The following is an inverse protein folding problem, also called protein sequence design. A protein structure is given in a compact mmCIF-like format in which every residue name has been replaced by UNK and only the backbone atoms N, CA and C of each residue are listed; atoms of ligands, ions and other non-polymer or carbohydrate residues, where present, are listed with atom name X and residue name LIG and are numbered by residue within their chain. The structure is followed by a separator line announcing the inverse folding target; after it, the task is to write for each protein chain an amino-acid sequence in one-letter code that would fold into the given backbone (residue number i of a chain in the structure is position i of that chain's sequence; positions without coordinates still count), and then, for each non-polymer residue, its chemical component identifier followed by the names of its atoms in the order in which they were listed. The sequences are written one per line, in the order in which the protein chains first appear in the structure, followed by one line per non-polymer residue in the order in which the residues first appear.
data_IF_848315803970
#
_entry.id   IF_848315803970
#
_cell.length_a   1.000
_cell.length_b   1.000
_cell.length_c   1.000
_cell.angle_alpha   90.00
_cell.angle_beta   90.00
_cell.angle_gamma   90.00
#
_symmetry.space_group_name_H-M   'P 1'
#
loop_
_entity.id
_entity.type
_entity.pdbx_description
1 polymer ?
#
# COMPACT_ATOMS: atom_id res chain seq x y z
N UNK A 1 2.86 10.67 31.09
CA UNK A 1 2.80 10.06 29.39
C UNK A 1 1.36 10.34 29.01
N UNK A 2 1.29 11.07 27.82
CA UNK A 2 -0.06 11.16 26.99
C UNK A 2 -0.02 10.35 26.22
N UNK A 3 -1.55 9.74 26.01
CA UNK A 3 -0.94 8.23 24.97
C UNK A 3 -1.70 8.64 23.93
N UNK A 4 -1.14 8.46 22.67
CA UNK A 4 -1.14 8.74 21.62
C UNK A 4 -2.24 7.55 20.32
N UNK A 5 -3.42 8.16 20.11
CA UNK A 5 -4.38 7.32 19.53
C UNK A 5 -4.74 7.57 17.92
N UNK A 6 -4.43 6.39 16.81
CA UNK A 6 -4.13 6.71 15.58
C UNK A 6 -4.90 5.23 15.07
N UNK A 7 -5.82 5.68 13.62
CA UNK A 7 -5.56 4.12 13.50
C UNK A 7 -4.80 3.80 12.20
N UNK A 8 -4.71 2.43 11.94
CA UNK A 8 -3.83 1.56 11.22
C UNK A 8 -3.54 2.40 9.98
N UNK A 9 -4.78 2.73 8.92
CA UNK A 9 -4.27 3.13 7.61
C UNK A 9 -6.03 3.44 6.95
N UNK A 10 -6.11 2.52 6.51
CA UNK A 10 -7.48 2.20 5.81
C UNK A 10 -8.93 2.32 6.64
N UNK A 11 -9.86 2.70 6.55
CA UNK A 11 -11.22 3.31 6.98
C UNK A 11 -12.11 2.23 5.76
N UNK A 12 -13.22 1.94 6.06
CA UNK A 12 -14.68 1.27 4.99
C UNK A 12 -14.99 2.51 4.57
N UNK A 13 -15.10 1.78 2.44
CA UNK A 13 -15.03 2.75 1.87
C UNK A 13 -16.99 2.86 2.13
N UNK A 14 -17.09 3.97 1.72
CA UNK A 14 -18.51 4.50 2.24
C UNK A 14 -19.12 3.41 0.94
N UNK A 15 -20.61 2.80 0.76
CA UNK A 15 -20.97 2.11 -0.94
C UNK A 15 -21.30 3.04 -1.82
N UNK A 16 -21.40 4.32 -1.61
CA UNK A 16 -21.59 5.36 -2.73
C UNK A 16 -20.00 5.68 -3.38
N UNK A 17 -18.78 5.15 -2.66
CA UNK A 17 -17.73 5.52 -3.14
C UNK A 17 -17.15 4.15 -4.13
N UNK A 18 -17.41 3.12 -3.88
CA UNK A 18 -18.04 1.54 -4.28
C UNK A 18 -18.88 1.58 -5.41
N UNK A 19 -20.07 2.17 -5.51
CA UNK A 19 -20.61 2.09 -6.49
C UNK A 19 -20.06 2.55 -7.83
N UNK A 20 -19.42 4.14 -7.01
CA UNK A 20 -18.90 5.19 -8.18
C UNK A 20 -17.58 4.70 -8.97
N UNK A 21 -16.89 4.12 -8.20
CA UNK A 21 -15.35 2.90 -8.67
C UNK A 21 -16.14 2.06 -9.64
N UNK A 22 -17.19 1.36 -9.70
CA UNK A 22 -17.89 0.24 -10.18
C UNK A 22 -18.02 1.29 -11.28
N UNK A 23 -18.73 2.40 -11.22
CA UNK A 23 -19.65 2.60 -12.48
C UNK A 23 -18.71 3.93 -13.03
N UNK A 24 -17.27 3.69 -13.22
CA UNK A 24 -16.09 4.62 -13.51
C UNK A 24 -15.29 3.64 -14.33
N UNK A 25 -15.05 2.57 -13.84
CA UNK A 25 -14.10 1.55 -14.55
C UNK A 25 -15.21 0.96 -15.78
N UNK A 26 -16.55 0.73 -15.51
CA UNK A 26 -17.48 0.24 -16.52
C UNK A 26 -17.53 1.77 -17.70
N UNK A 27 -17.10 2.57 -17.46
CA UNK A 27 -17.29 3.63 -18.34
C UNK A 27 -18.90 4.27 -18.61
N UNK A 28 -19.69 4.33 -16.98
CA UNK A 28 -20.71 4.86 -16.94
C UNK A 28 -20.59 5.98 -15.90
N UNK A 29 -19.00 6.33 -15.48
CA UNK A 29 -19.11 7.86 -14.24
C UNK A 29 -18.20 8.47 -15.40
N UNK A 30 -18.52 10.27 -15.33
CA UNK A 30 -17.38 11.01 -15.82
C UNK A 30 -16.40 10.89 -14.31
N UNK A 31 -14.87 11.04 -15.16
CA UNK A 31 -13.52 11.26 -14.10
C UNK A 31 -13.77 12.31 -13.17
N UNK A 32 -14.01 13.68 -13.56
CA UNK A 32 -14.32 14.67 -12.75
C UNK A 32 -15.87 14.48 -11.57
N UNK A 33 -16.90 13.35 -12.25
CA UNK A 33 -17.50 12.87 -10.79
C UNK A 33 -17.12 11.98 -10.35
N UNK A 34 -16.40 11.07 -10.86
CA UNK A 34 -15.97 10.02 -9.68
C UNK A 34 -14.74 10.70 -8.85
N UNK A 35 -13.99 11.82 -8.83
CA UNK A 35 -13.42 12.46 -8.37
C UNK A 35 -13.69 12.91 -6.91
N UNK A 36 -14.95 13.92 -7.46
CA UNK A 36 -15.84 14.71 -6.44
C UNK A 36 -16.21 13.52 -5.01
N UNK A 37 -16.41 12.39 -5.93
CA UNK A 37 -17.00 11.57 -5.08
C UNK A 37 -15.83 10.68 -4.08
N UNK A 38 -14.95 10.20 -4.23
CA UNK A 38 -13.33 10.29 -3.79
C UNK A 38 -13.07 11.23 -2.69
N UNK A 39 -13.17 12.86 -3.17
CA UNK A 39 -12.67 13.75 -2.44
C UNK A 39 -14.39 13.49 -1.06
N UNK A 40 -14.85 13.43 -1.22
CA UNK A 40 -16.34 13.40 -0.48
C UNK A 40 -16.04 11.77 0.12
N UNK A 41 -15.57 11.03 0.15
CA UNK A 41 -15.47 9.60 0.99
C UNK A 41 -14.28 10.12 1.66
N UNK A 42 -13.33 11.10 1.24
CA UNK A 42 -12.31 11.29 2.57
C UNK A 42 -12.50 12.60 3.09
N UNK A 43 -13.35 13.49 2.89
CA UNK A 43 -14.00 14.60 4.42
C UNK A 43 -14.76 13.59 5.07
N UNK A 44 -15.19 12.65 4.68
CA UNK A 44 -16.17 11.67 5.71
C UNK A 44 -15.38 11.19 6.85
N UNK A 45 -14.11 10.91 6.13
CA UNK A 45 -12.86 9.48 7.12
C UNK A 45 -12.32 10.82 7.93
N UNK A 46 -12.00 12.06 7.11
CA UNK A 46 -11.65 13.23 8.36
C UNK A 46 -12.76 13.35 9.29
N UNK A 47 -13.32 13.83 8.91
CA UNK A 47 -14.53 14.09 10.17
C UNK A 47 -14.64 13.19 11.18
N UNK A 48 -14.86 11.68 10.83
CA UNK A 48 -14.85 10.55 11.75
C UNK A 48 -14.08 10.88 12.44
N UNK A 49 -12.68 10.77 12.32
CA UNK A 49 -11.51 10.29 12.84
C UNK A 49 -11.60 11.73 13.85
N UNK A 50 -12.02 12.91 13.26
CA UNK A 50 -11.70 14.52 14.33
C UNK A 50 -12.87 14.12 15.68
N UNK A 51 -14.11 13.75 14.62
CA UNK A 51 -15.13 13.88 15.55
C UNK A 51 -15.25 12.61 17.06
N UNK A 52 -13.92 11.22 16.75
CA UNK A 52 -14.04 10.62 17.39
C UNK A 52 -12.65 10.73 18.16
N UNK A 53 -11.99 11.94 18.05
CA UNK A 53 -11.18 12.95 18.70
C UNK A 53 -9.72 12.01 18.57
N UNK A 54 -9.33 10.97 17.84
CA UNK A 54 -8.11 10.86 17.56
C UNK A 54 -7.19 11.69 16.85
N UNK A 55 -5.58 11.55 18.12
CA UNK A 55 -4.71 12.54 17.85
C UNK A 55 -3.81 12.32 16.41
N UNK A 56 -3.94 11.60 15.52
CA UNK A 56 -3.15 11.68 14.19
C UNK A 56 -4.61 11.29 13.55
N UNK A 57 -4.52 12.02 12.47
CA UNK A 57 -5.47 11.48 10.95
C UNK A 57 -4.70 10.97 10.19
N UNK A 58 -5.63 9.85 9.52
CA UNK A 58 -5.21 9.73 7.75
C UNK A 58 -6.49 9.86 7.03
N UNK A 59 -6.20 10.15 5.72
CA UNK A 59 -7.40 9.98 4.18
C UNK A 59 -8.35 8.82 4.47
N UNK A 60 -7.42 7.24 5.15
CA UNK A 60 -8.51 6.51 5.26
C UNK A 60 -8.24 5.66 4.15
N UNK A 61 -7.84 5.96 3.32
CA UNK A 61 -7.15 5.15 1.65
C UNK A 61 -8.03 4.91 0.93
N UNK A 62 -8.99 6.21 1.25
CA UNK A 62 -10.09 5.88 0.46
C UNK A 62 -10.15 5.80 -0.90
N UNK A 63 -9.02 6.38 -1.89
CA UNK A 63 -8.61 5.96 -3.43
C UNK A 63 -8.02 5.15 -3.34
N UNK A 64 -7.48 4.22 -2.82
CA UNK A 64 -6.88 3.46 -3.33
C UNK A 64 -7.73 2.21 -3.72
N UNK A 65 -7.71 1.19 -4.82
CA UNK A 65 -8.30 0.08 -5.03
C UNK A 65 -7.85 -0.93 -4.08
N UNK A 66 -6.59 -1.04 -3.83
CA UNK A 66 -5.89 -1.81 -2.46
C UNK A 66 -4.90 -1.43 -1.85
N UNK A 67 -4.76 -2.24 -0.66
CA UNK A 67 -3.59 -1.26 0.30
C UNK A 67 -1.75 -0.96 -0.12
N UNK A 68 -1.64 -1.88 -1.45
CA UNK A 68 -0.72 -1.57 -2.09
C UNK A 68 -0.88 -0.65 -3.67
N UNK A 69 -1.97 -0.10 -3.88
CA UNK A 69 -2.41 0.42 -5.11
C UNK A 69 -1.70 1.65 -5.48
N UNK A 70 -1.32 2.26 -4.66
CA UNK A 70 -0.26 3.69 -4.34
C UNK A 70 1.38 3.50 -5.22
N UNK A 71 1.78 2.11 -4.92
CA UNK A 71 2.66 1.49 -5.72
C UNK A 71 2.61 1.22 -7.00
N UNK A 72 1.75 0.70 -7.38
CA UNK A 72 1.40 0.60 -8.71
C UNK A 72 0.80 1.76 -9.81
N UNK A 73 0.18 2.04 -8.62
CA UNK A 73 -0.86 3.46 -9.92
C UNK A 73 0.44 4.48 -9.94
N UNK A 74 1.52 4.57 -9.24
CA UNK A 74 2.51 5.75 -9.62
C UNK A 74 3.65 5.37 -10.05
N UNK A 75 4.09 4.16 -10.55
CA UNK A 75 4.74 3.83 -11.31
C UNK A 75 3.96 2.88 -12.86
N UNK A 76 5.24 3.13 -14.10
CA UNK A 76 4.78 2.49 -14.83
C UNK A 76 5.54 1.57 -15.19
N UNK A 77 5.30 0.45 -16.25
CA UNK A 77 5.89 -0.86 -16.26
C UNK A 77 4.89 -2.33 -15.34
N UNK A 78 3.98 -2.05 -14.61
CA UNK A 78 2.93 -3.04 -14.21
C UNK A 78 1.86 -3.17 -14.86
N UNK A 79 1.60 -4.56 -15.07
CA UNK A 79 0.43 -4.77 -15.58
C UNK A 79 -0.58 -5.08 -14.27
N UNK A 80 -1.51 -4.15 -14.20
CA UNK A 80 -2.07 -4.27 -12.79
C UNK A 80 -2.83 -5.67 -12.91
N UNK A 81 -3.58 -6.82 -13.93
CA UNK A 81 -4.48 -7.29 -14.02
C UNK A 81 -3.61 -9.03 -14.62
N UNK A 82 -2.16 -8.86 -15.03
CA UNK A 82 -1.50 -9.41 -15.32
C UNK A 82 -0.86 -10.81 -14.57
N UNK A 83 -0.82 -10.53 -12.96
CA UNK A 83 0.41 -11.37 -12.34
C UNK A 83 -1.36 -12.68 -12.24
N UNK A 84 -0.29 -13.78 -10.85
CA UNK A 84 -1.10 -14.79 -10.16
C UNK A 84 -2.20 -14.30 -9.71
N UNK A 85 -3.38 -15.59 -9.72
CA UNK A 85 -4.30 -15.29 -9.16
C UNK A 85 -4.43 -15.79 -7.22
N UNK A 86 -5.29 -15.04 -6.66
CA UNK A 86 -5.63 -15.56 -5.42
C UNK A 86 -7.21 -16.13 -5.85
N UNK A 87 -7.32 -17.58 -5.10
CA UNK A 87 -8.74 -17.87 -5.19
C UNK A 87 -9.09 -16.87 -3.72
N UNK A 88 -10.34 -16.14 -3.28
CA UNK A 88 -10.18 -16.46 -1.90
C UNK A 88 -11.74 -16.58 -1.99
N UNK A 89 -12.41 -17.42 -0.89
CA UNK A 89 -13.89 -17.73 -0.60
C UNK A 89 -14.83 -16.36 -0.28
N UNK A 90 -15.79 -16.10 -0.48
CA UNK A 90 -16.66 -15.55 0.38
C UNK A 90 -17.28 -16.30 1.74
N UNK A 91 -18.26 -15.54 2.88
CA UNK A 91 -19.19 -16.23 3.29
C UNK A 91 -20.06 -17.59 2.72
N UNK A 92 -20.48 -16.77 1.29
CA UNK A 92 -21.04 -17.42 0.58
C UNK A 92 -20.83 -18.77 -0.11
N UNK A 93 -19.28 -18.82 -0.28
CA UNK A 93 -18.86 -19.78 -0.43
C UNK A 93 -18.13 -19.94 -2.21
N UNK A 94 -18.38 -18.06 -2.79
CA UNK A 94 -18.25 -18.13 -3.89
C UNK A 94 -16.66 -18.02 -3.78
N UNK A 95 -16.30 -18.09 -5.20
CA UNK A 95 -14.84 -18.04 -5.43
C UNK A 95 -13.90 -16.16 -6.01
N UNK A 96 -13.78 -15.59 -5.40
CA UNK A 96 -13.33 -14.42 -5.66
C UNK A 96 -12.08 -14.98 -6.17
N UNK A 97 -11.60 -14.21 -7.97
CA UNK A 97 -10.38 -14.37 -7.85
C UNK A 97 -9.71 -12.87 -8.06
N UNK A 98 -9.25 -12.52 -7.07
CA UNK A 98 -8.07 -11.40 -7.07
C UNK A 98 -6.56 -11.56 -7.89
N UNK A 99 -6.47 -11.03 -9.04
CA UNK A 99 -5.21 -10.90 -10.21
C UNK A 99 -4.66 -9.89 -8.96
N UNK A 100 -3.38 -9.91 -8.72
CA UNK A 100 -1.87 -9.60 -8.63
C UNK A 100 -1.53 -8.54 -9.68
N UNK A 101 -0.96 -7.38 -9.41
CA UNK A 101 -0.18 -7.27 -10.57
C UNK A 101 1.24 -7.58 -10.62
N UNK A 102 1.60 -7.54 -11.70
CA UNK A 102 3.01 -8.15 -12.33
C UNK A 102 3.88 -7.11 -12.92
N UNK A 103 5.01 -6.67 -12.59
CA UNK A 103 6.20 -6.51 -13.13
C UNK A 103 6.55 -6.62 -14.81
N UNK A 104 5.80 -6.08 -16.11
CA UNK A 104 6.60 -6.59 -17.08
C UNK A 104 7.37 -5.73 -17.79
N UNK A 105 7.47 -4.49 -17.71
CA UNK A 105 8.96 -3.84 -17.63
C UNK A 105 9.22 -2.87 -16.85
N UNK A 106 10.52 -2.16 -17.30
CA UNK A 106 11.55 -1.50 -16.58
C UNK A 106 10.54 -0.10 -15.87
N UNK A 107 10.90 -0.42 -14.31
CA UNK A 107 9.58 0.96 -14.00
C UNK A 107 10.14 2.05 -14.08
N UNK A 108 9.40 3.06 -14.10
CA UNK A 108 9.68 4.43 -14.41
C UNK A 108 8.41 5.22 -13.08
N UNK A 109 9.56 5.89 -12.91
CA UNK A 109 8.46 7.19 -11.86
C UNK A 109 7.31 7.99 -12.68
N UNK A 110 6.37 7.48 -12.58
CA UNK A 110 5.07 8.67 -13.11
C UNK A 110 4.42 9.35 -12.44
N UNK A 111 4.48 9.35 -11.10
CA UNK A 111 4.24 10.34 -10.12
C UNK A 111 4.23 9.92 -8.89
N UNK A 112 4.08 10.84 -7.79
CA UNK A 112 4.23 10.45 -6.69
C UNK A 112 3.51 9.38 -5.93
N UNK A 113 3.41 8.83 -4.75
CA UNK A 113 2.57 7.64 -4.51
C UNK A 113 1.44 8.28 -3.45
N UNK A 114 1.73 8.80 -3.22
CA UNK A 114 0.70 9.45 -1.85
C UNK A 114 0.85 11.29 -1.91
N UNK A 115 1.52 11.83 -2.42
CA UNK A 115 1.51 13.38 -2.39
C UNK A 115 -0.05 14.23 -2.51
N UNK A 116 -0.63 13.12 -3.65
CA UNK A 116 -2.18 13.63 -3.22
C UNK A 116 -2.93 13.24 -2.29
N UNK A 117 -2.97 12.14 -1.91
CA UNK A 117 -3.76 11.80 -0.28
C UNK A 117 -2.98 12.72 0.67
N UNK A 118 -1.92 13.05 1.26
CA UNK A 118 -1.20 13.86 1.74
C UNK A 118 -1.24 14.93 1.43
N UNK A 119 -1.51 15.76 0.80
CA UNK A 119 -1.39 17.34 0.56
C UNK A 119 -3.16 17.48 0.62
N UNK A 120 -3.76 16.62 0.34
CA UNK A 120 -5.63 16.39 0.35
C UNK A 120 -6.08 17.06 1.89
N UNK A 121 -4.80 15.83 2.69
CA UNK A 121 -5.65 15.83 3.90
C UNK A 121 -4.96 17.05 4.81
N UNK A 122 -3.57 17.40 4.54
CA UNK A 122 -2.83 18.35 5.13
C UNK A 122 -3.71 19.78 4.92
N UNK A 123 -4.49 19.76 4.03
CA UNK A 123 -5.04 20.62 3.59
C UNK A 123 -6.71 21.12 4.56
N UNK A 124 -6.97 20.65 5.21
CA UNK A 124 -8.00 20.03 6.02
C UNK A 124 -7.60 19.67 7.44
N UNK A 125 -7.27 18.91 7.74
CA UNK A 125 -6.74 18.40 9.55
C UNK A 125 -5.96 19.58 9.68
N UNK A 126 -5.91 19.91 11.28
CA UNK A 126 -4.74 20.33 11.47
C UNK A 126 -4.14 19.53 13.43
N UNK A 127 -4.35 18.79 12.92
CA UNK A 127 -3.94 17.10 13.86
C UNK A 127 -2.99 16.88 13.32
N UNK A 128 -2.21 15.98 13.76
CA UNK A 128 -0.85 15.05 13.43
C UNK A 128 -1.67 14.09 12.14
N UNK A 129 -0.96 14.01 11.07
CA UNK A 129 -1.33 13.40 9.82
C UNK A 129 -0.51 12.12 9.51
N UNK A 130 -0.96 11.15 9.00
CA UNK A 130 0.01 9.86 8.74
C UNK A 130 0.02 9.46 7.18
N UNK A 131 0.49 9.02 6.67
CA UNK A 131 0.82 8.24 5.42
C UNK A 131 0.70 6.94 5.51
N UNK A 132 0.36 5.56 4.52
CA UNK A 132 0.84 4.77 4.63
C UNK A 132 1.59 4.42 3.62
N UNK A 133 2.43 3.61 3.39
CA UNK A 133 3.08 3.03 2.45
C UNK A 133 3.44 1.29 2.72
N UNK A 134 3.63 0.51 1.62
CA UNK A 134 3.72 -0.74 1.49
C UNK A 134 5.12 -0.89 1.51
N UNK A 135 5.68 -2.34 2.54
CA UNK A 135 6.80 -2.26 2.48
C UNK A 135 7.51 -2.46 1.18
N UNK A 136 8.76 -2.43 0.95
CA UNK A 136 9.36 -2.71 0.09
C UNK A 136 9.61 -4.12 -0.42
N UNK A 137 9.67 -5.58 0.43
CA UNK A 137 9.74 -6.21 0.69
C UNK A 137 8.50 -7.14 -0.16
N UNK A 138 7.15 -6.40 0.52
CA UNK A 138 6.18 -6.45 -0.04
C UNK A 138 5.87 -6.44 -1.64
N UNK A 139 6.32 -6.06 -2.17
CA UNK A 139 6.62 -5.98 -3.69
C UNK A 139 7.05 -6.61 -4.26
N UNK A 140 7.59 -7.96 -3.31
CA UNK A 140 8.60 -9.23 -3.98
C UNK A 140 7.18 -9.91 -4.90
N UNK A 141 6.18 -9.91 -4.22
CA UNK A 141 5.21 -10.82 -4.61
C UNK A 141 4.70 -10.16 -6.39
N UNK A 142 4.87 -9.28 -6.62
CA UNK A 142 4.83 -8.53 -7.96
C UNK A 142 5.98 -8.53 -8.86
N UNK A 143 6.90 -9.82 -8.29
CA UNK A 143 7.64 -10.09 -9.71
C UNK A 143 7.48 -11.47 -9.94
N UNK A 144 7.23 -11.94 -11.57
CA UNK A 144 7.63 -13.18 -11.78
C UNK A 144 8.55 -13.73 -12.88
N UNK A 145 9.05 -14.69 -12.70
CA UNK A 145 10.62 -14.81 -13.22
C UNK A 145 10.16 -15.34 -14.87
N UNK A 146 9.11 -15.57 -14.58
CA UNK A 146 9.02 -15.85 -16.57
C UNK A 146 8.64 -15.01 -17.44
N UNK A 147 7.33 -13.64 -16.45
CA UNK A 147 7.03 -12.97 -16.86
C UNK A 147 7.89 -11.31 -17.00
N UNK A 148 8.85 -11.35 -16.00
CA UNK A 148 9.21 -10.24 -15.49
C UNK A 148 10.47 -10.40 -15.76
N UNK A 149 10.88 -11.40 -16.59
CA UNK A 149 12.74 -11.28 -16.75
C UNK A 149 13.31 -10.68 -18.14
N UNK A 150 12.20 -10.11 -19.12
CA UNK A 150 12.18 -8.76 -19.60
C UNK A 150 12.24 -7.42 -19.56
N UNK A 151 11.83 -7.49 -18.19
CA UNK A 151 12.20 -6.00 -17.42
C UNK A 151 13.26 -6.15 -16.59
N UNK A 152 13.40 -7.36 -15.85
CA UNK A 152 14.23 -7.15 -14.56
C UNK A 152 15.27 -8.38 -14.48
N UNK A 153 16.35 -8.82 -14.82
CA UNK A 153 17.18 -10.03 -14.63
C UNK A 153 16.92 -10.92 -13.11
N UNK A 154 16.63 -10.09 -12.05
CA UNK A 154 16.30 -11.24 -11.02
C UNK A 154 15.42 -10.35 -10.30
N UNK A 155 14.94 -10.59 -9.37
CA UNK A 155 13.89 -9.82 -8.23
C UNK A 155 14.61 -8.94 -7.88
N UNK A 156 15.95 -8.97 -7.21
CA UNK A 156 16.36 -8.12 -6.46
C UNK A 156 16.99 -7.13 -7.14
N UNK A 157 16.98 -6.87 -8.53
CA UNK A 157 17.44 -5.87 -9.32
C UNK A 157 15.89 -5.34 -9.80
N UNK A 158 14.52 -6.03 -9.18
CA UNK A 158 13.67 -4.78 -9.41
C UNK A 158 13.58 -4.29 -8.13
N UNK A 159 13.79 -5.02 -6.75
CA UNK A 159 13.34 -4.89 -5.63
C UNK A 159 14.34 -3.62 -4.87
N UNK A 160 15.94 -3.43 -5.89
CA UNK A 160 16.41 -2.06 -5.47
C UNK A 160 16.13 -0.99 -6.04
N UNK A 161 15.50 -1.43 -7.53
CA UNK A 161 14.30 0.04 -8.03
C UNK A 161 13.27 0.35 -6.84
N UNK A 162 12.52 -0.69 -6.58
CA UNK A 162 11.39 -0.46 -5.53
C UNK A 162 11.77 0.28 -4.37
N UNK A 163 12.99 0.28 -3.77
CA UNK A 163 13.83 0.55 -2.66
C UNK A 163 14.22 2.12 -2.95
N UNK A 164 14.85 2.24 -4.46
CA UNK A 164 14.81 3.75 -4.90
C UNK A 164 13.92 4.62 -5.16
N UNK A 165 12.44 4.18 -5.56
CA UNK A 165 11.36 4.89 -5.48
C UNK A 165 10.57 5.23 -4.70
N UNK A 166 10.95 4.37 -2.94
CA UNK A 166 10.25 4.68 -1.92
C UNK A 166 11.06 5.09 -1.26
N UNK A 167 12.30 5.32 -1.46
CA UNK A 167 12.99 6.51 -0.29
C UNK A 167 12.88 7.63 -1.54
N UNK A 168 12.49 7.59 -2.98
CA UNK A 168 12.17 9.09 -3.45
C UNK A 168 10.63 9.33 -2.76
N UNK A 169 9.84 8.71 -2.86
CA UNK A 169 8.58 8.73 -2.07
C UNK A 169 8.46 9.38 -0.57
N UNK A 170 9.49 9.23 0.31
CA UNK A 170 9.79 9.66 1.31
C UNK A 170 10.39 11.06 1.46
N UNK A 171 11.24 10.99 0.37
CA UNK A 171 11.76 12.60 0.41
C UNK A 171 10.69 13.66 -0.39
N UNK A 172 9.73 12.88 -0.94
CA UNK A 172 8.55 14.08 -1.80
C UNK A 172 7.82 14.34 -0.24
N UNK A 173 7.53 13.24 0.40
CA UNK A 173 6.40 13.39 1.70
C UNK A 173 6.70 14.17 2.44
N UNK A 174 8.27 14.15 2.66
CA UNK A 174 9.37 15.08 3.57
C UNK A 174 9.06 16.64 2.98
N UNK A 175 9.29 16.59 1.82
CA UNK A 175 9.09 18.12 1.12
C UNK A 175 7.92 18.67 1.03
N UNK A 176 7.14 17.72 1.33
CA UNK A 176 5.45 18.48 1.88
C UNK A 176 5.13 18.55 3.57
N UNK A 177 6.29 17.99 3.78
CA UNK A 177 6.04 18.34 5.78
C UNK A 177 5.38 17.31 6.14
N UNK A 178 5.37 16.16 5.69
CA UNK A 178 4.94 15.08 6.41
C UNK A 178 5.76 14.32 7.22
N UNK A 179 5.22 14.11 8.28
CA UNK A 179 6.51 14.02 9.65
C UNK A 179 5.91 12.32 9.95
N UNK A 180 5.22 11.99 9.67
CA UNK A 180 4.65 10.34 10.11
C UNK A 180 4.28 9.27 9.18
N UNK A 181 5.05 8.73 8.57
CA UNK A 181 5.29 7.55 7.58
C UNK A 181 4.88 6.59 8.37
N UNK A 182 3.73 5.47 7.86
CA UNK A 182 3.87 3.90 8.55
C UNK A 182 4.00 2.98 7.21
N UNK A 183 4.74 2.28 7.34
CA UNK A 183 5.44 0.85 6.18
C UNK A 183 4.50 -0.15 6.81
N UNK A 184 3.74 -0.42 6.24
CA UNK A 184 2.75 -1.93 5.98
C UNK A 184 3.89 -3.06 5.41
N UNK A 185 3.92 -3.94 6.36
CA UNK A 185 5.05 -4.94 6.60
C UNK A 185 4.18 -6.52 6.97
N UNK A 186 3.03 -6.93 5.91
CA UNK A 186 2.65 -7.97 6.50
C UNK A 186 3.47 -9.42 6.36
N UNK A 187 4.23 -9.29 5.62
CA UNK A 187 5.36 -9.89 5.12
C UNK A 187 5.97 -10.80 6.67
N UNK A 188 6.32 -10.13 7.45
CA UNK A 188 7.06 -10.10 8.73
C UNK A 188 6.02 -11.14 9.52
N UNK A 189 4.61 -11.07 9.50
CA UNK A 189 3.90 -12.33 9.84
C UNK A 189 3.73 -13.12 9.00
N UNK A 190 4.38 -13.47 7.96
CA UNK A 190 4.13 -14.75 6.87
C UNK A 190 5.08 -15.48 7.40
N UNK A 191 6.25 -15.19 7.66
CA UNK A 191 7.59 -15.85 7.87
C UNK A 191 7.23 -16.07 9.85
N UNK A 192 6.29 -16.11 10.26
CA UNK A 192 5.73 -16.61 11.71
C UNK A 192 5.16 -18.15 11.52
N UNK A 193 4.30 -17.94 10.10
CA UNK A 193 3.86 -19.26 10.07
C UNK A 193 4.49 -20.69 9.37
N UNK A 194 4.70 -21.28 10.14
CA UNK A 194 5.02 -23.22 9.63
C UNK A 194 4.65 -23.53 7.72
N UNK A 195 3.39 -23.30 7.95
CA UNK A 195 2.89 -23.54 6.57
C UNK A 195 3.23 -22.47 5.53
N UNK A 196 3.45 -20.82 5.68
CA UNK A 196 3.59 -19.94 4.68
C UNK A 196 5.21 -20.55 4.52
N UNK A 197 6.38 -20.18 5.61
CA UNK A 197 7.19 -20.75 5.39
C UNK A 197 7.97 -21.72 4.88
N UNK A 198 6.99 -22.85 4.98
CA UNK A 198 7.62 -24.00 3.70
C UNK A 198 6.86 -24.01 2.26
N UNK A 199 6.10 -22.86 2.32
CA UNK A 199 5.63 -22.33 1.16
C UNK A 199 6.78 -22.05 0.15
N UNK A 200 7.75 -20.46 1.18
CA UNK A 200 9.18 -20.20 0.21
C UNK A 200 9.94 -20.80 0.26
N UNK A 201 10.47 -22.02 1.07
CA UNK A 201 11.33 -23.10 0.82
C UNK A 201 11.26 -23.97 -0.09
N UNK A 202 9.94 -23.74 -0.85
CA UNK A 202 9.69 -24.87 -1.97
C UNK A 202 9.48 -24.28 -3.48
N UNK A 203 9.67 -22.46 -2.95
CA UNK A 203 9.44 -21.82 -4.35
C UNK A 203 11.15 -21.05 -4.08
N UNK A 204 12.33 -21.77 -3.39
CA UNK A 204 13.57 -21.63 -3.76
C UNK A 204 13.90 -20.66 -2.65
N UNK A 205 13.04 -20.44 -1.37
CA UNK A 205 13.50 -18.94 -0.74
C UNK A 205 13.33 -19.03 0.63
N UNK A 206 14.83 -18.91 1.16
CA UNK A 206 15.04 -19.42 2.61
C UNK A 206 14.18 -18.38 3.31
N UNK A 207 13.38 -18.28 4.34
CA UNK A 207 12.44 -17.68 5.40
C UNK A 207 13.60 -16.60 6.04
N UNK A 208 14.25 -17.35 6.37
CA UNK A 208 15.65 -16.66 7.57
C UNK A 208 16.66 -16.10 6.80
N UNK A 209 16.77 -16.25 5.60
CA UNK A 209 17.41 -15.19 5.62
C UNK A 209 16.00 -13.94 4.19
N UNK A 210 14.98 -14.34 4.20
CA UNK A 210 13.95 -13.16 4.05
C UNK A 210 13.74 -12.29 4.93
N UNK A 211 14.29 -12.35 6.34
CA UNK A 211 13.94 -11.65 7.47
C UNK A 211 14.71 -10.67 7.28
N UNK A 212 15.99 -11.00 6.86
CA UNK A 212 17.42 -10.59 7.36
C UNK A 212 17.13 -9.35 5.97
N UNK A 213 16.92 -9.68 4.68
CA UNK A 213 16.27 -8.66 3.26
C UNK A 213 15.23 -8.12 4.04
N UNK A 214 14.01 -8.50 4.59
CA UNK A 214 13.16 -7.26 5.16
C UNK A 214 13.75 -6.16 5.84
N UNK A 215 14.23 -6.23 6.54
CA UNK A 215 14.64 -5.43 7.50
C UNK A 215 15.87 -4.58 6.96
N UNK A 216 16.85 -4.89 5.98
CA UNK A 216 17.95 -4.28 5.51
C UNK A 216 16.96 -3.28 4.17
N UNK A 217 15.90 -3.51 3.60
CA UNK A 217 15.36 -2.82 2.76
C UNK A 217 14.19 -1.64 3.43
N UNK A 218 13.90 -1.91 4.51
CA UNK A 218 12.96 -1.03 5.52
C UNK A 218 14.55 -0.29 6.05
N UNK A 219 15.58 -0.45 6.34
CA UNK A 219 16.49 0.50 6.88
C UNK A 219 16.68 1.15 6.20
N UNK A 220 16.60 0.79 4.66
CA UNK A 220 17.58 1.36 3.57
C UNK A 220 16.29 2.90 3.15
N UNK A 221 15.02 2.18 3.31
CA UNK A 221 14.01 3.62 3.08
C UNK A 221 14.11 4.30 4.13
N UNK A 222 14.26 3.89 5.03
CA UNK A 222 14.49 4.81 6.40
C UNK A 222 15.59 5.81 6.70
N UNK A 223 16.69 5.10 6.29
CA UNK A 223 18.03 5.73 6.62
C UNK A 223 17.90 7.03 5.63
N UNK A 224 18.50 8.09 6.99
CA UNK A 224 18.67 9.25 6.27
C UNK A 224 17.70 10.80 6.49
N UNK A 225 16.40 9.76 6.94
CA UNK A 225 15.18 10.37 7.21
C UNK A 225 14.77 10.91 8.44
N UNK A 226 16.07 11.53 9.76
CA UNK A 226 15.47 11.51 10.86
C UNK A 226 14.47 12.59 11.53
N UNK A 227 13.58 13.37 10.74
CA UNK A 227 13.32 14.05 10.84
C UNK A 227 11.59 13.45 11.30
N UNK A 228 11.38 12.25 10.11
CA UNK A 228 10.21 11.31 10.54
C UNK A 228 10.22 10.13 11.53
N UNK A 229 9.03 10.74 11.88
CA UNK A 229 8.75 9.54 12.50
C UNK A 229 8.11 7.62 11.89
N UNK A 230 8.70 7.13 11.87
CA UNK A 230 7.94 6.23 10.72
C UNK A 230 7.68 5.05 12.25
N UNK A 231 6.30 4.27 11.29
CA UNK A 231 5.70 2.94 12.40
C UNK A 231 5.76 1.90 11.05
N UNK A 232 5.57 0.84 12.05
CA UNK A 232 5.67 -0.70 10.97
C UNK A 232 4.24 -1.31 11.75
N UNK A 233 3.98 -1.18 10.53
CA UNK A 233 2.43 -2.02 10.99
C UNK A 233 2.78 -4.03 10.21
N UNK A 234 2.29 -4.47 11.47
CA UNK A 234 2.44 -6.09 11.28
C UNK A 234 1.43 -6.65 11.50
N UNK A 235 0.74 -7.38 10.28
CA UNK A 235 -0.74 -8.03 10.54
C UNK A 235 -0.65 -9.18 9.79
N UNK A 236 -1.61 -10.38 10.00
CA UNK A 236 -2.16 -11.45 10.00
C UNK A 236 -2.41 -11.26 8.07
N UNK A 237 -2.91 -10.03 7.97
CA UNK A 237 -4.09 -10.54 6.76
C UNK A 237 -5.42 -10.14 7.31
N UNK A 238 -6.47 -9.16 6.92
CA UNK A 238 -7.75 -9.51 7.09
C UNK A 238 -8.03 -8.78 5.45
N UNK A 239 -8.23 -9.55 5.05
CA UNK A 239 -8.73 -9.17 3.51
C UNK A 239 -10.40 -8.79 3.12
N UNK A 240 -10.99 -8.94 4.39
CA UNK A 240 -12.38 -8.56 4.08
C UNK A 240 -13.03 -7.91 4.90
N UNK A 241 -12.03 -6.95 5.59
CA UNK A 241 -12.11 -5.51 6.68
C UNK A 241 -13.54 -5.63 7.52
N UNK A 242 -13.76 -7.35 7.82
CA UNK A 242 -14.95 -7.73 8.89
C UNK A 242 -14.40 -8.09 10.22
N UNK A 243 -14.75 -7.52 11.23
CA UNK A 243 -14.46 -7.90 12.41
C UNK A 243 -14.78 -9.36 12.70
#
# INVERSE_FOLDING_TARGET
MAIRSDVVGSLLRPPALVQAREGFEAGRLDAAVFKRIEDQAVDEAIALQEAAGLDVITDGEQRRYAFFGHLIDALDGFDKLGGWAIAFRNEAGEELTFRRPVVVERLRWRRSMCAEEFSYLRARSRRALKVTLISTQQAAAYYDPERSAGAYPTRDAYLADIVDFTRREVEELVRLGCTYIQIDAPQYAALLDPALREGYRRRGSDPDRLIDACIEMDNAVIEGHSQVTFGLHICRGNNQSMF
#
